data_IF_415026566190
#
_entry.id   IF_415026566190
#
_cell.length_a   1.000
_cell.length_b   1.000
_cell.length_c   1.000
_cell.angle_alpha   90.00
_cell.angle_beta   90.00
_cell.angle_gamma   90.00
#
_symmetry.space_group_name_H-M   'P 1'
#
loop_
_entity.id
_entity.type
_entity.pdbx_description
1 polymer ?
#
# COMPACT_ATOMS: atom_id res chain seq x y z
N UNK A 1 14.16 27.43 23.44
CA UNK A 1 13.88 26.44 23.40
C UNK A 1 13.57 26.04 21.70
N UNK A 2 14.78 26.01 21.15
CA UNK A 2 14.78 25.97 19.34
C UNK A 2 14.54 24.46 18.80
N UNK A 3 13.26 24.59 18.32
CA UNK A 3 12.82 22.89 17.83
C UNK A 3 13.53 22.90 15.82
N UNK A 4 13.94 23.03 15.56
CA UNK A 4 14.54 22.68 14.42
C UNK A 4 13.38 22.27 13.31
N UNK A 5 13.25 22.95 12.24
CA UNK A 5 11.75 22.73 11.51
C UNK A 5 12.05 21.41 10.88
N UNK A 6 11.58 20.28 11.04
CA UNK A 6 11.29 19.29 10.20
C UNK A 6 10.11 19.37 9.50
N UNK A 7 10.48 18.82 7.70
CA UNK A 7 9.29 18.86 6.87
C UNK A 7 7.94 18.09 6.97
N UNK A 8 8.22 17.33 7.60
CA UNK A 8 7.52 15.74 8.18
C UNK A 8 7.79 15.07 8.99
N UNK A 9 7.42 14.53 10.02
CA UNK A 9 7.10 14.03 11.02
C UNK A 9 7.41 11.81 10.17
N UNK A 10 6.38 11.97 9.57
CA UNK A 10 5.79 10.54 8.65
C UNK A 10 5.29 10.98 7.89
N UNK A 11 5.41 10.08 6.79
CA UNK A 11 4.95 10.13 5.36
C UNK A 11 4.05 8.62 4.98
N UNK A 12 2.71 8.89 4.47
CA UNK A 12 1.94 7.32 4.54
C UNK A 12 1.93 7.57 2.51
N UNK A 13 2.41 6.70 2.13
CA UNK A 13 2.37 6.42 0.66
C UNK A 13 3.07 7.73 -0.22
N UNK A 14 2.82 7.74 -1.35
CA UNK A 14 3.39 8.51 -2.10
C UNK A 14 1.83 9.42 -2.67
N UNK A 15 2.36 10.71 -3.46
CA UNK A 15 1.18 11.47 -4.00
C UNK A 15 0.98 11.37 -5.40
N UNK A 16 1.44 10.55 -6.21
CA UNK A 16 1.32 10.10 -7.46
C UNK A 16 0.28 8.79 -7.42
N UNK A 17 -0.21 8.05 -6.45
CA UNK A 17 -1.17 7.48 -6.47
C UNK A 17 -2.76 7.47 -5.72
N UNK A 18 -3.13 8.61 -6.52
CA UNK A 18 -4.66 9.02 -5.96
C UNK A 18 -5.33 8.49 -7.39
N UNK A 19 -6.42 7.63 -7.12
CA UNK A 19 -7.31 6.95 -8.60
C UNK A 19 -8.38 7.16 -7.68
N UNK A 20 -9.54 7.19 -9.22
CA UNK A 20 -11.19 6.83 -8.47
C UNK A 20 -11.39 5.32 -7.93
N UNK A 21 -11.88 4.70 -7.21
CA UNK A 21 -12.22 3.73 -6.83
C UNK A 21 -10.41 3.00 -6.13
N UNK A 22 -10.51 3.54 -4.93
CA UNK A 22 -8.98 3.23 -4.18
C UNK A 22 -8.78 2.02 -4.06
N UNK A 23 -9.80 0.72 -3.80
CA UNK A 23 -9.78 -0.25 -3.15
C UNK A 23 -9.81 -1.08 -4.16
N UNK A 24 -10.79 -1.10 -5.34
CA UNK A 24 -10.22 -2.04 -6.64
C UNK A 24 -8.90 -1.68 -6.90
N UNK A 25 -8.29 -0.55 -7.24
CA UNK A 25 -6.84 -0.17 -7.57
C UNK A 25 -5.93 -1.08 -6.82
N UNK A 26 -5.80 -0.88 -5.43
CA UNK A 26 -5.65 -1.89 -4.56
C UNK A 26 -5.77 -3.72 -5.06
N UNK A 27 -6.50 -4.17 -4.78
CA UNK A 27 -7.13 -5.19 -5.13
C UNK A 27 -6.66 -5.40 -6.85
N UNK A 28 -6.50 -4.97 -7.58
CA UNK A 28 -5.92 -5.04 -8.94
C UNK A 28 -4.15 -5.13 -8.63
N UNK A 29 -3.82 -4.48 -8.05
CA UNK A 29 -2.15 -4.36 -7.87
C UNK A 29 -1.56 -4.96 -6.88
N UNK A 30 -2.75 -5.95 -6.43
CA UNK A 30 -2.03 -7.29 -5.38
C UNK A 30 -1.90 -8.40 -6.28
N UNK A 31 -3.53 -8.39 -7.36
CA UNK A 31 -3.35 -9.50 -8.40
C UNK A 31 -2.48 -9.37 -8.97
N UNK A 32 -2.11 -8.24 -9.88
CA UNK A 32 -1.19 -8.07 -10.69
C UNK A 32 0.46 -8.47 -10.06
N UNK A 33 0.94 -8.30 -8.67
CA UNK A 33 2.22 -8.63 -7.53
C UNK A 33 2.12 -9.85 -7.84
N UNK A 34 1.20 -11.23 -7.20
CA UNK A 34 0.46 -12.35 -7.25
C UNK A 34 1.01 -13.13 -8.77
N UNK A 35 0.61 -12.76 -9.81
CA UNK A 35 0.99 -12.82 -11.20
C UNK A 35 2.63 -13.23 -11.06
N UNK A 36 3.14 -11.44 -10.73
CA UNK A 36 4.27 -11.35 -11.21
C UNK A 36 5.34 -12.26 -10.78
N UNK A 37 5.16 -12.58 -9.32
CA UNK A 37 6.03 -13.58 -8.69
C UNK A 37 5.45 -14.85 -8.92
N UNK A 38 5.06 -15.72 -9.41
CA UNK A 38 4.56 -16.87 -10.20
C UNK A 38 5.70 -16.74 -11.38
N UNK A 39 5.49 -15.93 -11.95
CA UNK A 39 6.62 -15.89 -13.12
C UNK A 39 8.15 -16.79 -12.71
N UNK A 40 8.80 -17.82 -13.72
CA UNK A 40 10.07 -18.45 -12.92
C UNK A 40 11.27 -17.74 -13.17
N UNK A 41 10.86 -16.93 -14.26
CA UNK A 41 12.05 -15.73 -13.97
C UNK A 41 12.24 -14.23 -12.91
N UNK A 42 10.99 -14.29 -12.13
CA UNK A 42 11.60 -13.09 -11.28
C UNK A 42 11.30 -13.92 -9.79
N UNK A 43 11.51 -15.83 -9.86
CA UNK A 43 11.36 -16.10 -8.60
C UNK A 43 12.99 -15.98 -7.99
N UNK A 44 13.11 -16.09 -6.72
CA UNK A 44 14.27 -15.66 -6.11
C UNK A 44 15.08 -14.13 -6.04
N UNK A 45 14.27 -13.50 -6.74
CA UNK A 45 14.90 -12.34 -6.78
C UNK A 45 14.70 -11.66 -5.78
N UNK A 46 15.22 -10.14 -5.52
CA UNK A 46 14.82 -9.22 -4.19
C UNK A 46 14.88 -7.79 -5.23
N UNK A 47 13.60 -7.38 -4.59
CA UNK A 47 13.26 -6.25 -5.40
C UNK A 47 13.89 -4.76 -5.15
N UNK A 48 14.58 -4.59 -4.04
CA UNK A 48 15.57 -3.41 -3.23
C UNK A 48 16.73 -3.64 -4.21
N UNK A 49 16.85 -2.18 -4.54
CA UNK A 49 18.29 -1.96 -5.41
C UNK A 49 18.50 -2.60 -6.73
N UNK A 50 17.29 -3.25 -7.36
CA UNK A 50 16.85 -3.87 -8.53
C UNK A 50 16.10 -3.15 -9.26
N UNK A 51 16.74 -2.16 -10.00
CA UNK A 51 16.08 -1.10 -11.50
C UNK A 51 15.64 -2.40 -12.20
N UNK A 52 16.30 -3.81 -12.91
CA UNK A 52 15.69 -4.07 -14.01
C UNK A 52 14.61 -4.91 -13.57
N UNK A 53 14.28 -5.07 -12.37
CA UNK A 53 13.37 -6.29 -11.66
C UNK A 53 11.85 -5.02 -11.99
N UNK A 54 12.18 -3.68 -11.07
CA UNK A 54 11.33 -2.76 -11.17
C UNK A 54 10.89 -2.03 -12.79
N UNK A 55 12.05 -2.00 -13.54
CA UNK A 55 11.58 -1.43 -15.09
C UNK A 55 10.55 -2.86 -15.66
N UNK A 56 10.61 -4.17 -15.01
CA UNK A 56 10.36 -5.48 -15.48
C UNK A 56 8.84 -5.39 -15.18
N UNK A 57 8.17 -4.96 -13.64
CA UNK A 57 7.39 -4.69 -13.30
C UNK A 57 6.34 -3.92 -13.68
N UNK A 58 7.20 -2.62 -13.95
CA UNK A 58 6.28 -1.33 -14.44
C UNK A 58 6.13 -1.92 -16.35
N UNK A 59 6.48 -2.89 -17.03
CA UNK A 59 6.27 -3.50 -18.15
C UNK A 59 5.07 -4.20 -18.57
N UNK A 60 5.01 -5.23 -17.50
CA UNK A 60 3.96 -5.95 -16.56
C UNK A 60 2.85 -5.15 -16.58
N UNK A 61 2.76 -4.04 -15.86
CA UNK A 61 1.64 -3.34 -15.15
C UNK A 61 0.70 -2.96 -16.57
N UNK A 62 2.15 -2.75 -17.40
CA UNK A 62 1.60 -1.58 -18.59
C UNK A 62 0.95 -2.54 -19.61
N UNK A 63 1.31 -3.87 -19.87
CA UNK A 63 0.89 -4.52 -20.82
C UNK A 63 -0.55 -5.36 -20.25
N UNK A 64 -0.63 -5.39 -18.80
CA UNK A 64 -1.70 -5.41 -18.42
C UNK A 64 -2.97 -4.62 -18.45
N UNK A 65 -2.51 -2.87 -18.80
CA UNK A 65 -3.45 -2.18 -18.95
C UNK A 65 -3.62 -1.52 -17.49
N UNK A 66 -2.78 -1.77 -16.87
CA UNK A 66 -3.14 -1.17 -15.02
C UNK A 66 -2.51 0.50 -15.51
N UNK A 67 -1.12 0.47 -15.94
CA UNK A 67 -0.66 2.52 -16.47
C UNK A 67 -1.07 2.34 -18.24
N UNK A 68 -0.95 3.69 -18.07
CA UNK A 68 -0.90 4.06 -19.54
C UNK A 68 0.50 5.09 -20.02
N UNK A 69 0.43 4.96 -21.30
CA UNK A 69 1.81 5.65 -21.66
C UNK A 69 3.17 5.34 -21.33
N UNK A 70 4.32 5.75 -21.44
CA UNK A 70 5.70 4.93 -21.19
C UNK A 70 6.30 6.27 -19.96
N UNK A 71 6.98 5.21 -19.36
CA UNK A 71 7.33 6.22 -18.40
C UNK A 71 8.86 6.58 -18.58
N UNK A 72 9.37 7.68 -18.14
CA UNK A 72 10.43 7.87 -18.32
C UNK A 72 11.37 6.81 -17.57
N UNK A 73 10.84 7.20 -16.73
CA UNK A 73 11.96 6.25 -15.13
C UNK A 73 11.06 5.10 -14.49
N UNK A 74 11.03 4.24 -15.55
CA UNK A 74 10.06 2.63 -14.86
C UNK A 74 10.45 2.26 -13.69
N UNK A 75 11.63 1.88 -12.96
CA UNK A 75 11.49 2.00 -11.91
C UNK A 75 11.45 2.49 -10.65
N UNK A 76 11.70 3.79 -10.96
CA UNK A 76 10.57 4.71 -10.21
C UNK A 76 9.14 4.65 -10.13
N UNK A 77 8.70 4.51 -11.04
CA UNK A 77 6.94 4.59 -11.14
C UNK A 77 6.78 3.34 -10.50
N UNK A 78 7.48 2.15 -10.86
CA UNK A 78 6.78 0.75 -10.38
C UNK A 78 7.23 1.36 -8.76
N UNK A 79 7.99 1.42 -8.23
CA UNK A 79 7.88 2.06 -6.37
C UNK A 79 7.04 2.78 -6.37
N UNK A 80 6.66 4.06 -7.02
CA UNK A 80 5.52 4.51 -6.51
C UNK A 80 4.56 3.97 -6.48
N UNK A 81 3.85 3.28 -7.09
CA UNK A 81 2.63 2.52 -7.24
C UNK A 81 2.43 1.50 -6.81
N UNK A 82 3.59 0.95 -5.83
CA UNK A 82 3.68 -0.14 -4.39
C UNK A 82 4.06 0.09 -3.55
N UNK A 83 4.78 1.43 -3.22
CA UNK A 83 5.31 1.82 -1.70
C UNK A 83 3.86 1.73 -1.00
N UNK A 84 3.17 2.60 -1.47
CA UNK A 84 2.09 2.66 -0.35
C UNK A 84 1.61 1.06 0.37
N UNK A 85 1.60 0.17 -0.45
CA UNK A 85 0.80 -1.15 -0.10
C UNK A 85 2.11 -2.04 0.74
N UNK A 86 3.15 -0.97 1.16
CA UNK A 86 4.25 -1.70 1.85
C UNK A 86 3.58 -0.85 3.32
N UNK A 87 3.39 0.32 3.02
CA UNK A 87 3.67 1.21 4.27
C UNK A 87 1.98 0.72 4.89
N UNK A 88 1.12 0.53 4.30
CA UNK A 88 0.10 -0.40 5.20
C UNK A 88 0.16 -1.89 5.33
N UNK A 89 1.52 -2.41 5.11
CA UNK A 89 1.64 -4.16 5.18
C UNK A 89 0.36 -5.05 4.69
N UNK A 90 0.45 -4.37 3.26
CA UNK A 90 -0.69 -5.13 2.28
C UNK A 90 0.65 -6.22 1.96
N UNK A 91 1.51 -6.12 1.94
CA UNK A 91 3.14 -6.45 0.80
C UNK A 91 4.50 -6.73 1.51
N UNK A 92 5.26 -7.13 1.93
CA UNK A 92 6.67 -6.86 1.81
C UNK A 92 7.24 -5.97 1.52
N UNK A 93 8.69 -6.11 1.81
CA UNK A 93 10.09 -5.19 1.67
C UNK A 93 10.42 -5.00 0.11
N UNK A 94 10.16 -6.98 0.26
CA UNK A 94 10.35 -7.47 -1.79
C UNK A 94 9.24 -7.32 -2.72
N UNK A 95 7.64 -6.79 -2.16
CA UNK A 95 6.74 -6.32 -3.16
C UNK A 95 5.88 -7.78 -3.05
N UNK A 96 6.21 -8.68 -2.17
CA UNK A 96 5.91 -9.80 -2.31
C UNK A 96 4.13 -9.88 -1.35
N UNK A 97 3.33 -10.62 -1.16
CA UNK A 97 1.88 -10.53 -0.81
C UNK A 97 2.45 -11.04 0.98
N UNK A 98 1.74 -9.87 1.57
CA UNK A 98 2.04 -10.17 3.25
C UNK A 98 0.62 -11.23 3.41
N UNK A 99 0.24 -12.03 4.54
CA UNK A 99 -0.73 -12.46 5.07
C UNK A 99 -2.68 -11.62 4.74
N UNK A 100 -1.84 -10.31 4.70
CA UNK A 100 -3.46 -9.28 4.65
C UNK A 100 -3.36 -9.19 3.18
N UNK A 101 -2.59 -9.36 2.64
CA UNK A 101 -2.81 -8.97 1.10
C UNK A 101 -3.53 -10.34 0.65
N UNK A 102 -2.85 -11.44 0.92
CA UNK A 102 -3.13 -12.42 0.00
C UNK A 102 -5.01 -12.83 0.50
N UNK A 103 -5.23 -12.11 1.57
CA UNK A 103 -6.75 -12.32 2.42
C UNK A 103 -7.62 -11.42 1.60
N UNK A 104 -7.20 -10.12 1.81
CA UNK A 104 -7.73 -9.47 0.65
C UNK A 104 -7.39 -9.52 -0.87
N UNK A 105 -6.73 -9.90 -1.38
CA UNK A 105 -6.74 -10.81 -2.78
C UNK A 105 -7.67 -11.59 -2.97
N UNK A 106 -8.33 -12.38 -1.77
CA UNK A 106 -8.70 -13.67 -2.07
C UNK A 106 -10.84 -13.08 -1.86
N UNK A 107 -10.89 -12.16 -1.35
CA UNK A 107 -12.32 -11.53 -1.04
C UNK A 107 -12.16 -10.74 -2.43
N UNK A 108 -11.01 -10.39 -3.47
CA UNK A 108 -11.62 -9.49 -4.27
C UNK A 108 -12.35 -11.00 -5.46
N UNK A 109 -10.88 -11.99 -5.20
CA UNK A 109 -11.38 -13.10 -6.05
C UNK A 109 -12.65 -13.66 -6.02
N UNK A 110 -13.35 -13.81 -4.78
CA UNK A 110 -14.61 -14.28 -4.69
C UNK A 110 -15.78 -13.40 -4.58
N UNK A 111 -15.74 -12.52 -4.92
CA UNK A 111 -16.14 -10.90 -5.05
C UNK A 111 -17.26 -11.23 -3.89
N UNK A 112 -16.61 -11.37 -2.99
CA UNK A 112 -17.56 -11.96 -1.49
C UNK A 112 -17.18 -10.79 -0.51
N UNK A 113 -17.63 -9.32 -0.70
CA UNK A 113 -17.53 -8.30 0.24
C UNK A 113 -18.47 -7.83 1.61
N UNK A 114 -18.99 -8.87 1.70
CA UNK A 114 -20.06 -9.16 2.75
C UNK A 114 -19.57 -8.55 4.27
N UNK A 115 -20.54 -8.40 4.93
CA UNK A 115 -20.05 -8.19 6.44
C UNK A 115 -20.43 -9.45 7.36
N UNK A 116 -19.13 -9.59 7.76
CA UNK A 116 -19.01 -10.93 9.02
C UNK A 116 -18.38 -10.67 10.40
N UNK A 117 -17.99 -9.33 10.13
CA UNK A 117 -17.48 -8.89 11.79
C UNK A 117 -17.97 -7.59 12.28
N UNK A 118 -17.41 -7.47 13.80
CA UNK A 118 -18.21 -6.92 14.96
C UNK A 118 -18.49 -5.56 13.93
N UNK A 119 -17.82 -4.50 13.58
CA UNK A 119 -18.00 -3.25 13.41
C UNK A 119 -19.48 -3.20 11.81
N UNK A 120 -19.71 -4.57 11.42
CA UNK A 120 -20.39 -4.81 10.44
C UNK A 120 -20.24 -3.68 9.44
N UNK A 121 -18.52 -3.85 9.23
CA UNK A 121 -18.33 -3.27 7.78
C UNK A 121 -18.19 -4.53 6.78
N UNK A 122 -17.66 -4.26 5.72
CA UNK A 122 -17.28 -4.95 4.17
C UNK A 122 -16.14 -5.69 4.84
N UNK A 123 -15.97 -7.05 4.30
CA UNK A 123 -14.55 -7.69 4.55
C UNK A 123 -13.34 -7.33 3.93
N UNK A 124 -13.20 -6.34 3.17
CA UNK A 124 -12.27 -5.74 2.88
C UNK A 124 -11.83 -4.93 3.27
N UNK A 125 -12.55 -4.11 3.88
CA UNK A 125 -12.97 -2.51 4.96
C UNK A 125 -12.07 -2.92 6.26
N UNK A 126 -12.45 -4.19 6.86
CA UNK A 126 -11.92 -4.84 7.73
C UNK A 126 -10.78 -4.98 8.15
N UNK A 127 -10.57 -5.56 6.71
CA UNK A 127 -8.56 -5.84 6.84
C UNK A 127 -7.91 -4.45 6.80
N UNK A 128 -8.81 -3.34 5.99
CA UNK A 128 -7.57 -2.07 5.99
C UNK A 128 -7.78 -1.15 7.21
N UNK A 129 -8.53 -1.37 7.99
CA UNK A 129 -9.23 -0.71 9.53
C UNK A 129 -7.86 -1.89 10.21
N UNK A 130 -7.81 -2.99 10.49
CA UNK A 130 -6.25 -3.74 11.31
C UNK A 130 -5.63 -3.34 10.32
N UNK A 131 -5.12 -2.91 9.22
CA UNK A 131 -3.73 -2.55 8.85
C UNK A 131 -3.34 -1.17 9.36
N UNK A 132 -4.38 -0.25 9.31
CA UNK A 132 -4.16 1.29 9.76
C UNK A 132 -4.35 1.13 11.12
N UNK A 133 -4.64 0.29 12.06
CA UNK A 133 -4.23 0.23 12.90
C UNK A 133 -2.87 -0.43 13.78
N UNK A 134 -2.59 -1.08 12.76
CA UNK A 134 -1.02 -1.88 13.39
C UNK A 134 -0.19 -1.12 12.25
N UNK A 135 -0.02 0.07 11.36
CA UNK A 135 0.73 0.90 11.01
C UNK A 135 1.97 1.58 11.84
N UNK A 136 3.10 1.46 12.17
CA UNK A 136 3.24 2.44 12.74
C UNK A 136 4.87 2.92 12.03
N UNK A 137 5.38 4.04 12.55
CA UNK A 137 6.69 4.61 12.16
C UNK A 137 7.63 4.79 13.65
N UNK A 138 8.98 4.69 12.88
CA UNK A 138 10.29 5.06 14.46
C UNK A 138 10.29 6.39 14.07
N UNK A 139 10.09 7.08 14.91
CA UNK A 139 10.42 8.65 14.92
C UNK A 139 10.87 8.77 16.40
N UNK A 140 12.34 9.09 15.85
CA UNK A 140 13.71 9.43 16.96
C UNK A 140 13.63 8.18 17.69
N UNK A 141 13.46 7.23 17.31
CA UNK A 141 13.42 6.46 18.15
C UNK A 141 12.40 5.71 19.23
N UNK A 142 11.17 6.31 18.92
CA UNK A 142 9.69 6.19 19.38
C UNK A 142 8.64 6.03 18.09
N UNK A 143 7.78 4.90 18.50
CA UNK A 143 6.97 4.27 17.99
C UNK A 143 5.69 5.35 17.81
N UNK A 144 5.46 5.51 16.68
CA UNK A 144 4.11 6.42 16.32
C UNK A 144 3.37 5.33 15.12
N UNK A 145 1.78 5.48 16.00
CA UNK A 145 0.64 5.08 15.15
C UNK A 145 0.09 6.18 14.68
N UNK A 146 0.37 6.25 13.14
CA UNK A 146 -0.74 7.88 12.56
C UNK A 146 -2.07 7.64 12.85
N UNK A 147 -2.99 6.39 12.37
CA UNK A 147 -3.80 6.72 12.74
C UNK A 147 -4.81 6.28 14.05
N UNK A 148 -4.08 6.20 15.19
CA UNK A 148 -4.34 6.34 16.45
C UNK A 148 -4.25 7.69 16.58
N UNK A 149 -3.06 8.75 16.58
CA UNK A 149 -3.15 10.13 16.53
C UNK A 149 -4.43 10.68 15.81
N UNK A 150 -4.53 10.14 14.79
CA UNK A 150 -5.74 10.71 13.72
C UNK A 150 -7.43 11.14 14.98
N UNK A 151 -7.12 9.37 15.05
CA UNK A 151 -8.26 9.23 16.08
C UNK A 151 -8.87 9.89 17.37
N UNK A 152 -7.58 10.32 17.62
CA UNK A 152 -7.04 10.97 19.23
C UNK A 152 -7.41 12.81 18.78
N UNK A 153 -6.40 12.52 17.66
CA UNK A 153 -7.37 14.24 17.56
C UNK A 153 -8.51 14.37 16.74
N UNK A 154 -9.03 13.60 16.41
CA UNK A 154 -10.31 13.73 16.05
C UNK A 154 -11.74 13.86 17.32
N UNK A 155 -10.98 12.79 17.99
CA UNK A 155 -11.59 12.99 19.22
C UNK A 155 -11.59 14.26 19.79
N UNK A 156 -11.05 15.36 19.67
CA UNK A 156 -10.80 16.52 20.62
C UNK A 156 -11.21 17.76 19.65
N UNK A 157 -10.73 17.69 18.34
CA UNK A 157 -11.40 18.60 17.65
C UNK A 157 -12.82 18.54 16.76
N UNK A 158 -13.40 17.40 16.47
CA UNK A 158 -14.70 16.83 15.75
C UNK A 158 -13.84 16.58 14.68
N UNK A 159 -13.48 17.27 14.01
CA UNK A 159 -13.00 17.48 12.32
C UNK A 159 -11.74 17.92 12.13
N UNK A 160 -10.75 17.75 10.89
CA UNK A 160 -9.20 18.32 10.46
C UNK A 160 -10.26 18.41 9.44
N UNK A 161 -9.67 19.94 8.87
CA UNK A 161 -9.62 20.36 7.46
C UNK A 161 -8.20 20.98 6.75
N UNK A 162 -7.85 20.99 5.75
CA UNK A 162 -6.89 21.50 5.13
C UNK A 162 -6.72 23.60 5.22
#
# INVERSE_FOLDING_TARGET
MNIPYKSFCWSLGTTSFRTKNFNKTIEEQLSLLNEFWILRENQNINWSGNNELQARYYDFMRQKGFVEGNAKNKPKDAREKTSGLVDIGLIDENRKLSDAGKALLHISSENDFSSDNQFQIAKDSFIYLKQLLKTSYTVEGQTVRPFLVLLYLLSKVDYLTL
#
